data_IF_555344908852
#
_entry.id   IF_555344908852
#
_cell.length_a   1.000
_cell.length_b   1.000
_cell.length_c   1.000
_cell.angle_alpha   90.00
_cell.angle_beta   90.00
_cell.angle_gamma   90.00
#
_symmetry.space_group_name_H-M   'P 1'
#
loop_
_entity.id
_entity.type
_entity.pdbx_description
1 polymer ?
#
# COMPACT_ATOMS: atom_id res chain seq x y z
N UNK A 1 9.91 13.17 -23.17
CA UNK A 1 10.67 12.16 -22.77
C UNK A 1 11.15 11.31 -23.98
N UNK A 2 12.59 11.42 -23.73
CA UNK A 2 13.75 10.46 -24.63
C UNK A 2 13.65 9.61 -24.54
N UNK A 3 13.73 8.56 -25.91
CA UNK A 3 13.30 7.05 -25.73
C UNK A 3 14.15 6.26 -25.38
N UNK A 4 15.22 7.50 -24.62
CA UNK A 4 16.54 6.51 -23.59
C UNK A 4 16.29 5.93 -22.47
N UNK A 5 15.04 6.89 -21.71
CA UNK A 5 14.78 7.11 -20.37
C UNK A 5 13.06 5.74 -20.31
N UNK A 6 12.56 5.51 -21.23
CA UNK A 6 11.62 4.72 -21.42
C UNK A 6 12.42 3.30 -21.96
N UNK A 7 13.12 3.59 -22.43
CA UNK A 7 14.12 1.76 -22.47
C UNK A 7 14.73 1.40 -21.31
N UNK A 8 15.41 2.76 -20.38
CA UNK A 8 15.84 2.47 -19.27
C UNK A 8 14.61 1.56 -17.94
N UNK A 9 13.25 2.69 -18.41
CA UNK A 9 12.42 2.16 -17.27
C UNK A 9 11.92 0.67 -17.58
N UNK A 10 11.59 0.31 -18.88
CA UNK A 10 10.86 -0.87 -19.53
C UNK A 10 12.17 -2.16 -19.07
N UNK A 11 13.20 -2.04 -19.21
CA UNK A 11 14.41 -2.80 -18.31
C UNK A 11 14.12 -3.25 -17.12
N UNK A 12 14.37 -2.23 -16.58
CA UNK A 12 14.02 -2.45 -14.93
C UNK A 12 12.36 -2.90 -14.81
N UNK A 13 11.56 -2.92 -15.11
CA UNK A 13 10.34 -3.51 -15.11
C UNK A 13 10.07 -4.71 -14.88
N UNK A 14 10.88 -5.36 -16.24
CA UNK A 14 11.05 -7.21 -17.03
C UNK A 14 11.97 -7.77 -15.39
N UNK A 15 12.96 -7.24 -15.26
CA UNK A 15 14.15 -7.29 -14.29
C UNK A 15 13.55 -7.37 -12.35
N UNK A 16 12.34 -6.19 -12.18
CA UNK A 16 11.70 -6.71 -11.26
C UNK A 16 10.87 -7.47 -11.31
N UNK A 17 10.14 -7.63 -12.57
CA UNK A 17 8.68 -8.84 -12.57
C UNK A 17 9.56 -10.02 -12.51
N UNK A 18 10.79 -10.51 -12.85
CA UNK A 18 11.50 -11.89 -12.91
C UNK A 18 11.66 -11.96 -11.33
N UNK A 19 12.37 -10.65 -10.54
CA UNK A 19 12.65 -10.90 -9.00
C UNK A 19 11.41 -11.23 -8.46
N UNK A 20 10.43 -10.46 -8.92
CA UNK A 20 9.00 -10.79 -7.72
C UNK A 20 8.47 -12.15 -8.30
N UNK A 21 8.32 -12.59 -9.38
CA UNK A 21 7.75 -14.01 -9.98
C UNK A 21 8.86 -15.00 -9.08
N UNK A 22 10.19 -15.08 -9.03
CA UNK A 22 11.38 -15.65 -8.24
C UNK A 22 10.71 -16.21 -6.85
N UNK A 23 10.65 -14.75 -6.32
CA UNK A 23 10.40 -14.33 -4.56
C UNK A 23 8.83 -14.50 -4.56
N UNK A 24 8.32 -15.54 -5.28
CA UNK A 24 6.67 -15.01 -4.95
C UNK A 24 5.62 -14.45 -4.90
N UNK A 25 6.04 -12.92 -5.13
CA UNK A 25 6.09 -11.87 -4.44
C UNK A 25 4.83 -11.13 -5.53
N UNK A 26 3.63 -10.46 -4.36
CA UNK A 26 2.94 -9.77 -5.78
C UNK A 26 3.31 -8.59 -5.63
N UNK A 27 3.14 -7.95 -6.97
CA UNK A 27 3.60 -6.78 -7.04
C UNK A 27 2.18 -5.51 -6.81
N UNK A 28 2.08 -4.69 -6.61
CA UNK A 28 1.38 -3.28 -6.31
C UNK A 28 2.05 -2.17 -7.00
N UNK A 29 1.57 -2.19 -8.53
CA UNK A 29 2.15 -0.84 -8.88
C UNK A 29 0.92 0.48 -8.50
N UNK A 30 1.67 1.73 -7.84
CA UNK A 30 0.75 2.51 -7.68
C UNK A 30 1.47 3.91 -8.56
N UNK A 31 0.78 4.79 -8.53
CA UNK A 31 0.68 5.99 -8.54
C UNK A 31 2.02 6.44 -8.74
N UNK A 32 2.65 7.35 -9.06
CA UNK A 32 4.19 7.96 -8.61
C UNK A 32 3.75 9.36 -7.44
N UNK A 33 2.36 9.88 -7.73
CA UNK A 33 1.61 10.60 -7.02
C UNK A 33 1.36 10.00 -5.45
N UNK A 34 1.56 8.90 -5.42
CA UNK A 34 1.34 8.31 -3.70
C UNK A 34 2.48 7.99 -3.43
N UNK A 35 2.45 8.38 -1.78
CA UNK A 35 3.38 8.75 -0.85
C UNK A 35 3.25 7.58 0.24
N UNK A 36 4.10 7.29 0.91
CA UNK A 36 3.66 6.85 2.59
C UNK A 36 3.53 7.74 3.91
N UNK A 37 2.60 7.66 4.43
CA UNK A 37 2.24 8.61 5.57
C UNK A 37 3.29 9.10 6.24
N UNK A 38 4.18 8.86 6.65
CA UNK A 38 5.83 8.99 6.87
C UNK A 38 5.96 10.41 6.51
N UNK A 39 5.90 10.10 4.82
CA UNK A 39 6.90 11.59 4.23
C UNK A 39 5.49 13.02 4.17
N UNK A 40 4.00 12.87 4.41
CA UNK A 40 3.66 13.85 4.30
C UNK A 40 3.38 15.04 5.72
N UNK A 41 3.49 16.31 5.46
CA UNK A 41 3.76 17.27 6.88
C UNK A 41 2.96 17.93 7.04
N UNK A 42 1.41 17.34 6.86
CA UNK A 42 -0.07 18.19 7.53
C UNK A 42 -0.94 16.95 8.06
N UNK A 43 -0.81 17.84 9.41
CA UNK A 43 -1.97 17.19 10.36
C UNK A 43 -2.99 16.68 9.72
N UNK A 44 -3.95 17.17 8.61
CA UNK A 44 -5.20 16.65 8.40
C UNK A 44 -5.01 15.53 7.15
N UNK A 45 -3.70 14.96 6.33
CA UNK A 45 -3.48 14.13 5.83
C UNK A 45 -3.50 12.91 6.75
N UNK A 46 -2.86 13.12 8.11
CA UNK A 46 -1.93 12.26 8.63
C UNK A 46 -3.24 11.71 9.38
N UNK A 47 -4.33 12.40 10.01
CA UNK A 47 -5.62 11.89 10.45
C UNK A 47 -6.46 11.30 9.66
N UNK A 48 -5.92 11.94 7.93
CA UNK A 48 -7.00 11.20 7.30
C UNK A 48 -6.68 9.62 6.74
N UNK A 49 -5.20 9.69 6.89
CA UNK A 49 -4.35 8.31 6.58
C UNK A 49 -4.59 6.89 7.94
N UNK A 50 -4.33 7.38 9.64
CA UNK A 50 -4.82 6.87 10.30
C UNK A 50 -6.18 6.28 10.76
N UNK A 51 -7.31 7.09 10.00
CA UNK A 51 -8.78 7.02 9.93
C UNK A 51 -8.72 5.93 8.90
N UNK A 52 -8.35 6.09 7.65
CA UNK A 52 -8.33 4.95 6.86
C UNK A 52 -7.74 3.81 7.31
N UNK A 53 -6.44 3.91 8.11
CA UNK A 53 -6.25 2.68 7.88
C UNK A 53 -6.99 2.02 9.10
N UNK A 54 -7.39 2.26 9.77
CA UNK A 54 -7.97 1.61 11.18
C UNK A 54 -8.80 1.05 10.40
N UNK A 55 -9.97 1.62 9.51
CA UNK A 55 -10.93 1.21 8.87
C UNK A 55 -10.26 -0.24 7.67
N UNK A 56 -9.44 0.44 7.24
CA UNK A 56 -9.00 -0.96 6.44
C UNK A 56 -8.71 -2.45 7.46
N UNK A 57 -8.12 -2.06 8.58
CA UNK A 57 -7.79 -3.20 9.29
C UNK A 57 -8.68 -3.65 9.81
N UNK A 58 -9.89 -2.98 10.70
CA UNK A 58 -11.49 -3.68 11.12
C UNK A 58 -12.44 -4.76 9.58
N UNK A 59 -11.86 -3.80 8.47
CA UNK A 59 -12.39 -4.61 7.62
C UNK A 59 -11.64 -5.79 7.42
N UNK A 60 -10.06 -6.00 7.37
CA UNK A 60 -9.70 -7.47 7.04
C UNK A 60 -9.37 -8.04 8.52
N UNK A 61 -10.07 -7.79 9.59
CA UNK A 61 -10.51 -8.54 10.49
C UNK A 61 -12.29 -8.86 10.70
N UNK A 62 -12.89 -8.73 9.71
CA UNK A 62 -13.89 -8.74 9.36
C UNK A 62 -14.25 -10.10 8.41
N UNK A 63 -12.70 -9.88 8.11
CA UNK A 63 -12.55 -10.75 6.65
C UNK A 63 -11.69 -12.17 7.49
N UNK A 64 -11.57 -12.64 8.42
CA UNK A 64 -10.96 -13.20 9.09
C UNK A 64 -9.45 -13.17 8.59
N UNK A 65 -8.60 -12.26 9.02
CA UNK A 65 -7.63 -11.75 8.44
C UNK A 65 -7.18 -11.23 9.39
N UNK A 66 -5.56 -10.96 10.22
CA UNK A 66 -5.09 -10.25 11.43
C UNK A 66 -3.82 -9.51 10.63
N UNK A 67 -3.74 -8.23 10.38
CA UNK A 67 -2.29 -7.74 10.35
C UNK A 67 -1.30 -6.93 11.38
N UNK A 68 -0.98 -7.98 12.48
CA UNK A 68 -0.63 -7.39 13.61
C UNK A 68 0.41 -6.52 13.81
N UNK A 69 0.96 -5.81 12.74
CA UNK A 69 1.62 -4.72 12.33
C UNK A 69 1.18 -3.89 11.36
N UNK A 70 1.06 -2.61 12.13
CA UNK A 70 0.06 -1.10 11.47
C UNK A 70 1.53 -0.21 11.29
N UNK A 71 2.48 -0.10 10.26
CA UNK A 71 3.94 0.38 10.17
C UNK A 71 3.53 1.88 9.25
N UNK A 72 3.57 3.22 9.72
CA UNK A 72 3.12 4.30 8.91
C UNK A 72 3.72 4.14 7.63
N UNK A 73 5.07 3.15 7.06
CA UNK A 73 5.31 3.47 5.84
C UNK A 73 4.03 2.85 4.84
N UNK A 74 3.84 1.44 5.28
CA UNK A 74 2.84 0.82 4.92
C UNK A 74 1.11 1.79 4.92
N UNK A 75 1.00 2.75 5.22
CA UNK A 75 -0.24 3.43 4.81
C UNK A 75 -0.15 4.79 3.76
N UNK A 76 -0.56 3.98 2.14
CA UNK A 76 -0.46 5.01 1.24
C UNK A 76 -1.40 5.90 1.14
N UNK A 77 -0.86 7.23 0.86
CA UNK A 77 -2.25 8.33 0.45
C UNK A 77 -1.67 8.94 -1.18
N UNK A 78 -2.78 8.61 -1.89
CA UNK A 78 -2.48 8.89 -3.46
C UNK A 78 -3.11 10.41 -3.13
N UNK A 79 -2.61 11.32 -4.50
CA UNK A 79 -3.18 12.53 -4.50
C UNK A 79 -4.89 12.30 -4.63
N UNK A 80 -4.76 13.52 -3.74
CA UNK A 80 -6.78 14.13 -3.56
C UNK A 80 -7.19 13.84 -4.86
N UNK A 81 -8.72 13.20 -5.05
CA UNK A 81 -9.29 13.16 -5.82
C UNK A 81 -10.08 15.01 -6.56
N UNK A 82 -10.60 15.18 -7.63
CA UNK A 82 -11.15 15.56 -7.79
C UNK A 82 -12.10 16.80 -6.74
N UNK A 83 -12.56 16.24 -5.85
CA UNK A 83 -12.91 17.04 -4.63
C UNK A 83 -11.96 17.48 -3.69
N UNK A 84 -11.29 16.97 -4.19
CA UNK A 84 -9.63 17.41 -3.04
C UNK A 84 -9.91 16.27 -1.87
N UNK A 85 -10.70 15.24 -1.78
CA UNK A 85 -10.91 13.95 -1.05
C UNK A 85 -9.47 13.59 -1.01
N UNK A 86 -8.78 12.64 0.18
CA UNK A 86 -7.93 11.76 -0.22
C UNK A 86 -8.07 10.43 0.73
N UNK A 87 -8.27 8.79 -0.01
CA UNK A 87 -8.93 7.99 0.21
C UNK A 87 -7.42 6.49 0.55
N UNK A 88 -7.03 6.81 1.63
CA UNK A 88 -5.53 5.88 1.90
C UNK A 88 -5.56 4.50 2.12
N UNK A 89 -5.02 3.84 1.23
CA UNK A 89 -4.99 2.43 1.71
C UNK A 89 -4.14 2.17 1.66
N UNK A 90 -3.92 0.52 2.57
CA UNK A 90 -2.81 -0.57 3.74
C UNK A 90 -2.10 -1.29 2.42
N UNK A 91 -1.16 -1.29 2.31
CA UNK A 91 -0.22 -2.29 1.86
C UNK A 91 0.67 -3.40 2.91
N UNK A 92 1.64 -4.20 2.02
CA UNK A 92 1.84 -5.29 2.80
C UNK A 92 1.29 -5.75 3.33
N UNK A 93 0.49 -6.32 3.00
CA UNK A 93 -0.70 -7.47 4.13
C UNK A 93 0.10 -8.51 3.44
N UNK A 94 1.11 -9.24 2.75
CA UNK A 94 1.73 -10.64 2.96
C UNK A 94 2.15 -10.83 4.16
N UNK A 95 2.21 -10.31 5.27
CA UNK A 95 2.68 -10.07 6.36
C UNK A 95 1.15 -10.93 7.05
N UNK A 96 -0.06 -10.16 7.04
CA UNK A 96 -1.21 -10.84 7.87
C UNK A 96 -1.40 -11.95 7.94
N UNK A 97 -2.19 -13.01 8.62
CA UNK A 97 -2.09 -13.93 8.90
C UNK A 97 -3.86 -14.34 8.80
N UNK A 98 -4.37 -15.47 8.66
CA UNK A 98 -5.09 -15.93 8.95
C UNK A 98 -6.13 -15.73 10.53
N UNK A 99 -6.62 -15.34 10.79
CA UNK A 99 -7.56 -14.84 12.25
C UNK A 99 -7.92 -16.57 12.53
N UNK A 100 -6.76 -17.36 13.92
CA UNK A 100 -7.40 -18.38 14.14
C UNK A 100 -8.46 -18.64 14.98
N UNK A 101 -9.85 -18.63 14.27
CA UNK A 101 -10.66 -18.99 15.59
C UNK A 101 -10.32 -19.74 16.71
N UNK A 102 -10.61 -19.36 17.56
CA UNK A 102 -10.54 -20.04 19.05
C UNK A 102 -12.19 -21.35 18.48
N UNK A 103 -11.73 -22.20 17.91
CA UNK A 103 -13.26 -23.60 18.10
C UNK A 103 -12.51 -23.63 19.48
N UNK A 104 -13.75 -23.62 20.33
CA UNK A 104 -13.96 -23.78 21.77
C UNK A 104 -14.53 -25.44 21.09
#
# INVERSE_FOLDING_TARGET
MDRYEQNLSLDNSKMIEELCINCQLTIAILSPSCKPLTTYPKAREFEGGMRDAIIGHCNLHESGMILDEILAENIILPKPDETGVTKSFLVGLDMASLRRNHDN
#
